data_IF_438235107465
#
_entry.id   IF_438235107465
#
_cell.length_a   1.000
_cell.length_b   1.000
_cell.length_c   1.000
_cell.angle_alpha   90.00
_cell.angle_beta   90.00
_cell.angle_gamma   90.00
#
_symmetry.space_group_name_H-M   'P 1'
#
loop_
_entity.id
_entity.type
_entity.pdbx_description
1 polymer ?
#
# COMPACT_ATOMS: atom_id res chain seq x y z
N UNK A 1 -30.71 -4.38 4.64
CA UNK A 1 -29.65 -4.29 3.71
C UNK A 1 -28.62 -4.16 4.65
N UNK A 2 -27.94 -5.57 5.79
CA UNK A 2 -27.01 -5.88 6.35
C UNK A 2 -25.87 -6.10 5.39
N UNK A 3 -24.92 -5.84 5.39
CA UNK A 3 -23.66 -5.78 4.75
C UNK A 3 -22.73 -6.80 5.21
N UNK A 4 -23.34 -8.36 5.23
CA UNK A 4 -22.42 -9.15 5.98
C UNK A 4 -20.86 -9.31 5.69
N UNK A 5 -20.11 -8.50 6.58
CA UNK A 5 -18.75 -8.54 6.51
C UNK A 5 -18.61 -9.58 7.05
N UNK A 6 -18.86 -10.91 6.31
CA UNK A 6 -17.75 -12.53 6.66
C UNK A 6 -16.44 -12.05 6.79
N UNK A 7 -16.00 -11.46 8.54
CA UNK A 7 -14.28 -11.61 8.50
C UNK A 7 -13.98 -13.30 8.86
N UNK A 8 -14.25 -14.01 7.69
CA UNK A 8 -13.61 -15.40 7.83
C UNK A 8 -11.81 -15.53 6.65
N UNK A 9 -11.09 -14.57 7.02
CA UNK A 9 -10.07 -14.22 6.36
C UNK A 9 -9.06 -14.04 7.66
N UNK A 10 -7.95 -15.29 8.31
CA UNK A 10 -7.05 -14.86 8.58
C UNK A 10 -5.62 -13.48 8.41
N UNK A 11 -6.13 -12.98 7.30
CA UNK A 11 -5.54 -11.69 6.45
C UNK A 11 -5.07 -10.86 7.81
N UNK A 12 -3.99 -10.69 8.05
CA UNK A 12 -3.05 -9.57 8.79
C UNK A 12 -2.36 -9.06 7.92
N UNK A 13 -2.08 -7.70 8.08
CA UNK A 13 -1.49 -6.80 7.30
C UNK A 13 -0.18 -6.80 7.32
N UNK A 14 0.79 -7.39 6.37
CA UNK A 14 2.31 -7.46 7.21
C UNK A 14 3.10 -6.40 7.86
N UNK A 15 2.34 -4.81 7.07
CA UNK A 15 3.19 -4.12 7.47
C UNK A 15 2.68 -3.38 9.45
N UNK A 16 1.54 -3.30 9.75
CA UNK A 16 0.98 -2.73 10.47
C UNK A 16 0.00 -3.83 11.75
N UNK A 17 0.19 -5.09 10.98
CA UNK A 17 -0.76 -6.09 11.68
C UNK A 17 -2.34 -5.94 11.82
N UNK A 18 -3.08 -5.22 12.18
CA UNK A 18 -3.90 -4.89 11.73
C UNK A 18 -5.17 -6.78 10.88
N UNK A 19 -6.00 -6.63 11.41
CA UNK A 19 -6.78 -7.95 11.04
C UNK A 19 -8.13 -7.46 10.50
N UNK A 20 -8.22 -6.39 11.08
CA UNK A 20 -9.91 -5.23 10.62
C UNK A 20 -9.41 -3.91 9.93
N UNK A 21 -10.09 -4.03 8.52
CA UNK A 21 -9.86 -3.07 7.53
C UNK A 21 -11.04 -3.17 6.39
N UNK A 22 -11.58 -2.49 5.94
CA UNK A 22 -12.67 -1.85 5.09
C UNK A 22 -12.52 -2.38 3.79
N UNK A 23 -11.09 -2.61 3.72
CA UNK A 23 -10.75 -3.20 2.25
C UNK A 23 -9.11 -3.58 2.51
N UNK A 24 -8.98 -4.35 1.88
CA UNK A 24 -7.93 -5.30 1.39
C UNK A 24 -6.91 -5.36 0.65
N UNK A 25 -5.78 -4.66 0.11
CA UNK A 25 -4.57 -4.17 -0.66
C UNK A 25 -3.44 -5.75 -0.92
N UNK A 26 -3.06 -6.11 -1.99
CA UNK A 26 -2.31 -6.57 -2.07
C UNK A 26 -0.93 -5.66 -2.38
N UNK A 27 0.47 -6.20 -2.23
CA UNK A 27 1.72 -5.91 -2.78
C UNK A 27 1.46 -6.65 -3.86
N UNK A 28 1.49 -5.94 -5.26
CA UNK A 28 2.20 -6.17 -6.58
C UNK A 28 3.60 -6.89 -6.51
N UNK A 29 4.24 -6.78 -6.05
CA UNK A 29 5.56 -7.39 -6.13
C UNK A 29 5.88 -8.79 -5.10
N UNK A 30 5.49 -8.35 -3.81
CA UNK A 30 5.36 -9.76 -3.12
C UNK A 30 4.30 -10.28 -2.66
N UNK A 31 2.85 -10.20 -3.11
CA UNK A 31 1.66 -10.57 -2.90
C UNK A 31 1.00 -10.35 -1.62
N UNK A 32 1.94 -9.80 -0.51
CA UNK A 32 1.69 -9.80 0.30
C UNK A 32 0.20 -8.84 1.16
N UNK A 33 -0.27 -9.00 2.14
CA UNK A 33 -1.74 -8.49 2.51
C UNK A 33 -1.34 -6.98 3.09
N UNK A 34 -1.93 -6.28 2.81
CA UNK A 34 -1.87 -5.03 3.29
C UNK A 34 -3.14 -4.51 3.42
N UNK A 35 -3.50 -3.78 4.91
CA UNK A 35 -4.30 -3.04 4.81
C UNK A 35 -4.65 -2.09 3.69
N UNK A 36 -5.95 -0.83 4.08
CA UNK A 36 -5.87 -0.23 3.06
C UNK A 36 -5.17 1.37 3.05
N UNK A 37 -5.08 1.46 4.96
CA UNK A 37 -3.68 2.91 5.08
C UNK A 37 -2.46 2.80 4.52
N UNK A 38 -2.12 1.20 4.42
CA UNK A 38 -0.73 0.99 4.97
C UNK A 38 -0.36 0.56 3.09
N UNK A 39 -1.50 0.26 2.43
CA UNK A 39 -1.04 0.46 1.05
C UNK A 39 -1.21 1.64 0.09
N UNK A 40 -2.06 2.58 0.91
CA UNK A 40 -2.13 3.89 0.30
C UNK A 40 -0.41 4.72 1.03
N UNK A 41 0.01 4.28 2.29
CA UNK A 41 1.23 4.93 2.48
C UNK A 41 2.57 4.26 1.39
N UNK A 42 2.56 3.06 1.11
CA UNK A 42 3.74 2.48 0.53
C UNK A 42 3.58 3.36 -1.42
N UNK A 43 2.11 2.73 -1.93
CA UNK A 43 2.20 3.76 -2.74
C UNK A 43 2.84 5.47 -3.21
N UNK A 44 2.62 6.14 -1.66
CA UNK A 44 2.56 7.36 -1.84
C UNK A 44 4.06 7.19 -2.39
N UNK A 45 4.78 7.02 -1.25
CA UNK A 45 6.00 6.65 -1.18
C UNK A 45 7.20 6.12 -2.47
N UNK A 46 6.53 5.19 -3.07
CA UNK A 46 7.08 5.14 -4.51
C UNK A 46 7.04 6.21 -5.76
N UNK A 47 5.59 7.09 -5.44
CA UNK A 47 5.58 8.20 -6.01
C UNK A 47 6.52 9.37 -5.69
N UNK A 48 6.93 10.07 -4.83
CA UNK A 48 7.88 10.78 -3.79
C UNK A 48 9.07 10.33 -4.47
N UNK A 49 9.49 8.81 -4.07
CA UNK A 49 10.77 8.31 -4.95
C UNK A 49 11.05 8.74 -6.18
N UNK A 50 10.18 8.56 -7.68
CA UNK A 50 10.28 8.85 -8.40
C UNK A 50 10.61 10.16 -8.89
N UNK A 51 9.49 10.99 -8.15
CA UNK A 51 9.93 12.67 -7.74
C UNK A 51 11.62 12.98 -8.15
N UNK A 52 11.94 12.39 -6.89
CA UNK A 52 13.24 13.20 -6.65
C UNK A 52 14.24 12.76 -7.81
N UNK A 53 14.02 11.17 -8.17
CA UNK A 53 14.64 10.73 -9.16
C UNK A 53 14.74 11.83 -10.14
N UNK A 54 13.98 12.13 -11.04
CA UNK A 54 13.11 12.68 -11.92
C UNK A 54 13.75 13.91 -11.97
N UNK A 55 14.10 14.92 -10.88
CA UNK A 55 14.64 15.67 -10.61
C UNK A 55 16.23 16.46 -10.16
N UNK A 56 16.38 15.14 -9.87
CA UNK A 56 17.62 14.57 -9.76
C UNK A 56 18.55 14.82 -11.26
N UNK A 57 17.61 13.77 -12.10
CA UNK A 57 18.00 13.67 -13.45
C UNK A 57 17.85 15.25 -14.47
N UNK A 58 17.09 16.21 -14.37
CA UNK A 58 16.76 17.11 -14.77
C UNK A 58 17.90 18.01 -14.20
N UNK A 59 17.98 18.57 -13.23
CA UNK A 59 19.08 19.04 -12.75
C UNK A 59 20.87 18.53 -13.05
N UNK A 60 21.20 17.43 -13.26
CA UNK A 60 22.07 16.52 -13.94
C UNK A 60 22.32 16.74 -15.38
N UNK A 61 20.80 16.63 -15.80
CA UNK A 61 21.27 16.62 -17.55
C UNK A 61 21.13 18.45 -18.50
N UNK A 62 21.70 19.11 -17.05
CA UNK A 62 20.93 20.54 -17.53
C UNK A 62 22.28 20.97 -17.67
#
# INVERSE_FOLDING_TARGET
MLIFVKFKDDRKCFICGVTQTICWRRHSETGNYLCNACGCKLRKQVTKKRKSINLIEEVLNK
#
